data_IF_559346952516
#
_entry.id   IF_559346952516
#
_cell.length_a   1.000
_cell.length_b   1.000
_cell.length_c   1.000
_cell.angle_alpha   90.00
_cell.angle_beta   90.00
_cell.angle_gamma   90.00
#
_symmetry.space_group_name_H-M   'P 1'
#
loop_
_entity.id
_entity.type
_entity.pdbx_description
1 polymer ?
#
# COMPACT_ATOMS: atom_id res chain seq x y z
N UNK A 1 -24.65 -14.01 21.68
CA UNK A 1 -24.98 -13.42 20.58
C UNK A 1 -24.33 -14.27 18.99
N UNK A 2 -25.24 -14.34 18.10
CA UNK A 2 -24.68 -14.95 17.10
C UNK A 2 -23.48 -14.14 16.23
N UNK A 3 -22.31 -14.51 16.15
CA UNK A 3 -21.26 -14.02 15.60
C UNK A 3 -21.40 -14.29 14.26
N UNK A 4 -21.75 -13.14 13.61
CA UNK A 4 -21.86 -13.27 11.83
C UNK A 4 -20.02 -13.20 11.08
N UNK A 5 -20.36 -14.02 10.54
CA UNK A 5 -19.00 -13.64 9.78
C UNK A 5 -19.20 -12.86 8.40
N UNK A 6 -18.72 -12.09 8.32
CA UNK A 6 -18.66 -11.34 7.23
C UNK A 6 -17.15 -11.15 6.55
N UNK A 7 -17.44 -10.81 5.22
CA UNK A 7 -16.15 -10.76 4.51
C UNK A 7 -16.26 -9.52 3.25
N UNK A 8 -15.28 -8.96 3.28
CA UNK A 8 -14.69 -7.88 1.48
C UNK A 8 -14.04 -8.55 0.68
N UNK A 9 -14.43 -8.55 -0.41
CA UNK A 9 -13.44 -8.45 -1.24
C UNK A 9 -13.59 -7.08 -2.49
N UNK A 10 -12.06 -6.59 -2.38
CA UNK A 10 -11.59 -5.62 -2.73
C UNK A 10 -10.70 -6.04 -4.04
N UNK A 11 -11.54 -5.38 -5.64
CA UNK A 11 -10.45 -5.16 -6.70
C UNK A 11 -10.17 -3.76 -7.23
N UNK A 12 -9.06 -3.55 -7.19
CA UNK A 12 -8.42 -2.35 -7.25
C UNK A 12 -7.88 -2.03 -8.80
N UNK A 13 -8.05 -1.59 -9.47
CA UNK A 13 -7.40 -0.89 -10.72
C UNK A 13 -6.51 0.24 -10.80
N UNK A 14 -5.09 -0.05 -10.51
CA UNK A 14 -3.99 1.05 -10.55
C UNK A 14 -3.74 1.81 -11.35
N UNK A 15 -3.09 2.89 -10.96
CA UNK A 15 -2.90 3.89 -12.34
C UNK A 15 -1.10 3.58 -12.57
N UNK A 16 -0.97 3.88 -13.82
CA UNK A 16 0.36 3.14 -14.06
C UNK A 16 1.79 3.88 -13.46
N UNK A 17 3.14 3.15 -13.16
CA UNK A 17 3.55 3.28 -12.01
C UNK A 17 5.05 3.90 -13.40
N UNK A 18 4.84 4.86 -14.85
CA UNK A 18 5.74 5.29 -15.14
C UNK A 18 6.55 6.50 -14.24
N UNK A 19 7.84 6.69 -15.01
CA UNK A 19 8.64 7.79 -14.41
C UNK A 19 8.60 9.05 -15.18
N UNK A 20 8.21 10.21 -14.04
CA UNK A 20 7.69 11.19 -14.70
C UNK A 20 8.78 11.87 -16.00
N UNK A 21 10.58 11.44 -15.68
CA UNK A 21 11.34 11.42 -16.83
C UNK A 21 10.90 10.92 -18.21
N UNK A 22 10.11 9.94 -18.27
CA UNK A 22 9.85 9.00 -19.26
C UNK A 22 8.41 9.12 -19.78
N UNK A 23 7.94 10.36 -19.51
CA UNK A 23 6.85 10.99 -19.89
C UNK A 23 6.36 11.75 -20.99
N UNK A 24 7.74 12.85 -20.69
CA UNK A 24 7.56 13.92 -21.22
C UNK A 24 6.46 15.30 -21.09
N UNK A 25 5.95 14.86 -19.79
CA UNK A 25 5.00 15.73 -19.16
C UNK A 25 5.31 17.07 -19.03
N UNK A 26 4.81 18.25 -19.15
CA UNK A 26 4.71 19.04 -18.36
C UNK A 26 3.94 20.00 -18.00
N UNK A 27 3.42 21.00 -17.62
CA UNK A 27 2.75 21.89 -16.46
C UNK A 27 2.02 21.00 -15.69
N UNK A 28 0.73 21.04 -15.79
CA UNK A 28 -0.51 20.58 -15.45
C UNK A 28 -0.25 19.26 -15.48
N UNK A 29 -0.02 18.25 -16.33
CA UNK A 29 0.25 16.77 -16.34
C UNK A 29 1.68 16.72 -15.45
N UNK A 30 2.31 17.00 -15.53
CA UNK A 30 3.62 16.92 -14.78
C UNK A 30 2.95 17.08 -13.18
N UNK A 31 2.00 17.98 -12.47
CA UNK A 31 1.99 17.90 -11.76
C UNK A 31 1.16 16.50 -11.66
N UNK A 32 0.38 16.68 -12.33
CA UNK A 32 -0.69 15.10 -12.11
C UNK A 32 -0.44 14.02 -12.02
N UNK A 33 0.80 13.45 -12.97
CA UNK A 33 1.59 12.69 -12.60
C UNK A 33 2.34 12.68 -11.80
N UNK A 34 2.97 13.52 -10.87
CA UNK A 34 3.05 13.61 -9.52
C UNK A 34 2.40 13.22 -8.23
N UNK A 35 1.49 13.53 -8.48
CA UNK A 35 0.18 13.18 -7.52
C UNK A 35 -0.33 11.31 -7.75
N UNK A 36 -0.08 11.12 -8.71
CA UNK A 36 -0.27 9.41 -9.40
C UNK A 36 1.03 8.89 -8.74
N UNK A 37 2.30 9.42 -8.82
CA UNK A 37 3.34 8.82 -8.11
C UNK A 37 3.68 8.96 -7.37
N UNK A 38 3.01 10.04 -6.19
CA UNK A 38 3.07 10.06 -4.82
C UNK A 38 2.02 8.68 -4.17
N UNK A 39 0.75 8.37 -4.84
CA UNK A 39 0.26 7.27 -4.11
C UNK A 39 0.25 6.12 -4.25
N UNK A 40 1.22 5.72 -5.41
CA UNK A 40 1.83 4.35 -5.59
C UNK A 40 3.51 4.24 -4.80
N UNK A 41 3.79 5.07 -4.57
CA UNK A 41 4.97 4.97 -4.10
C UNK A 41 4.67 5.12 -2.43
N UNK A 42 3.81 5.81 -2.16
CA UNK A 42 3.09 5.35 -0.32
C UNK A 42 2.77 3.98 -0.81
N UNK A 43 1.65 3.82 -1.10
CA UNK A 43 1.96 2.11 -1.22
C UNK A 43 2.59 1.01 -1.62
N UNK A 44 3.57 1.45 -2.04
CA UNK A 44 5.19 0.38 -1.48
C UNK A 44 5.80 0.30 -0.22
N UNK A 45 5.64 2.01 0.06
CA UNK A 45 6.03 2.13 1.27
C UNK A 45 5.13 1.23 1.94
N UNK A 46 3.57 1.19 2.07
CA UNK A 46 3.06 0.78 2.83
C UNK A 46 3.57 -0.85 2.93
N UNK A 47 3.66 -1.18 2.06
CA UNK A 47 3.86 -3.10 1.85
C UNK A 47 5.28 -3.52 2.33
N UNK A 48 6.22 -2.64 2.35
CA UNK A 48 7.80 -2.70 2.26
C UNK A 48 7.07 -2.69 4.28
N UNK A 49 6.69 -1.52 4.81
CA UNK A 49 6.48 -1.49 6.44
C UNK A 49 5.93 -2.90 7.06
N UNK A 50 4.55 -3.19 6.21
CA UNK A 50 3.90 -4.36 6.34
C UNK A 50 5.24 -5.86 6.73
N UNK A 51 5.88 -5.72 5.11
CA UNK A 51 6.52 -7.10 4.99
C UNK A 51 7.53 -7.13 6.17
N UNK A 52 8.12 -5.99 6.15
CA UNK A 52 9.19 -5.65 7.18
C UNK A 52 8.81 -6.59 8.79
N UNK A 53 7.23 -5.83 9.25
CA UNK A 53 6.75 -6.40 10.61
C UNK A 53 6.25 -7.57 10.77
N UNK A 54 6.55 -8.31 9.27
CA UNK A 54 6.03 -10.06 9.24
C UNK A 54 7.09 -10.97 9.55
N UNK A 55 8.38 -10.90 8.72
CA UNK A 55 9.70 -11.28 8.90
C UNK A 55 10.26 -11.19 10.69
N UNK A 56 9.72 -10.40 11.85
CA UNK A 56 10.52 -10.25 12.76
C UNK A 56 9.51 -11.80 14.38
N UNK A 57 8.40 -12.62 13.46
CA UNK A 57 8.37 -13.68 14.05
C UNK A 57 9.06 -14.57 14.61
N UNK A 58 10.44 -14.51 14.19
CA UNK A 58 11.15 -15.90 14.52
C UNK A 58 11.91 -15.72 15.95
N UNK A 59 11.87 -14.47 16.79
CA UNK A 59 12.99 -14.10 17.65
C UNK A 59 11.87 -13.95 18.94
N UNK A 60 11.62 -14.95 19.74
CA UNK A 60 10.35 -14.41 21.34
C UNK A 60 11.38 -13.44 22.17
N UNK A 61 12.28 -13.01 22.10
CA UNK A 61 13.19 -11.87 23.24
C UNK A 61 13.52 -10.81 22.70
N UNK A 62 13.51 -10.12 21.41
CA UNK A 62 13.69 -9.00 20.66
C UNK A 62 12.71 -7.97 21.06
N UNK A 63 12.37 -7.18 21.49
CA UNK A 63 10.61 -6.25 21.73
C UNK A 63 10.70 -5.79 20.22
N UNK A 64 9.36 -6.56 19.43
CA UNK A 64 8.98 -5.93 18.31
C UNK A 64 8.96 -4.60 17.99
N UNK A 65 9.40 -4.76 17.13
CA UNK A 65 9.98 -2.70 16.39
C UNK A 65 8.65 -2.26 16.11
N UNK A 66 8.39 -1.42 16.78
CA UNK A 66 7.21 -0.92 16.42
C UNK A 66 7.90 0.05 15.13
N UNK A 67 7.59 -0.96 14.27
CA UNK A 67 7.32 -0.47 12.47
C UNK A 67 6.48 0.73 12.54
N UNK A 68 6.11 1.83 12.12
CA UNK A 68 5.44 2.85 11.25
C UNK A 68 4.84 2.41 10.56
N UNK A 69 3.84 1.96 10.00
CA UNK A 69 3.13 2.08 8.53
C UNK A 69 2.13 3.46 8.54
N UNK A 70 3.02 3.77 7.19
CA UNK A 70 2.38 5.27 6.75
C UNK A 70 1.10 5.33 5.92
N UNK A 71 0.04 5.00 6.43
CA UNK A 71 -0.99 4.51 5.68
C UNK A 71 -2.19 5.74 5.33
N UNK A 72 -1.85 6.91 6.54
CA UNK A 72 -2.53 7.96 6.29
C UNK A 72 -1.81 9.43 5.10
N UNK A 73 -0.58 8.87 4.56
CA UNK A 73 0.21 9.83 3.56
C UNK A 73 -0.06 9.79 2.33
N UNK A 74 -0.85 8.62 2.23
CA UNK A 74 -2.13 8.89 0.83
C UNK A 74 -3.60 8.53 1.04
N UNK A 75 -4.17 8.69 0.38
CA UNK A 75 -5.75 8.56 0.08
C UNK A 75 -5.70 7.19 -0.27
N UNK A 76 -5.13 6.76 -1.18
CA UNK A 76 -4.94 5.38 -1.34
C UNK A 76 -4.90 4.14 -0.50
N UNK A 77 -4.10 4.22 0.37
CA UNK A 77 -3.58 3.75 1.51
C UNK A 77 -3.99 3.85 2.44
N UNK A 78 -4.42 4.85 2.53
CA UNK A 78 -5.86 5.45 4.24
C UNK A 78 -6.86 4.25 3.96
N UNK A 79 -7.86 4.52 2.48
CA UNK A 79 -8.51 3.83 2.10
C UNK A 79 -8.35 2.31 2.03
N UNK A 80 -7.51 1.70 1.83
CA UNK A 80 -6.92 0.34 1.82
C UNK A 80 -6.31 -0.34 2.42
N UNK A 81 -6.59 0.25 3.84
CA UNK A 81 -5.80 0.67 5.26
C UNK A 81 -6.10 -1.13 5.53
N UNK A 82 -7.43 -1.25 5.31
CA UNK A 82 -7.63 -2.65 6.00
C UNK A 82 -7.88 -3.68 5.33
N UNK A 83 -7.57 -3.52 3.86
CA UNK A 83 -7.06 -4.67 2.76
C UNK A 83 -6.15 -5.09 2.77
N UNK A 84 -5.21 -4.05 3.59
CA UNK A 84 -3.24 -4.17 3.14
C UNK A 84 -2.84 -5.06 4.29
N UNK A 85 -3.44 -4.86 6.02
CA UNK A 85 -3.04 -5.27 7.11
C UNK A 85 -4.42 -6.07 7.74
N UNK A 86 -3.91 -6.31 8.95
CA UNK A 86 -4.85 -7.43 9.97
C UNK A 86 -5.21 -8.45 9.23
N UNK A 87 -6.66 -9.16 9.24
CA UNK A 87 -6.46 -10.68 8.88
C UNK A 87 -7.01 -10.63 7.51
N UNK A 88 -6.91 -9.46 6.61
CA UNK A 88 -6.88 -9.37 5.10
C UNK A 88 -5.96 -10.06 4.48
N UNK A 89 -6.11 -10.45 3.22
CA UNK A 89 -5.38 -11.31 2.10
C UNK A 89 -5.14 -10.12 0.89
N UNK A 90 -4.06 -9.84 0.42
CA UNK A 90 -3.51 -9.10 -0.20
C UNK A 90 -2.73 -9.82 -1.45
N UNK A 91 -3.39 -9.58 -2.81
CA UNK A 91 -2.51 -10.19 -3.75
C UNK A 91 -2.23 -8.74 -4.66
N UNK A 92 -1.05 -8.55 -5.32
CA UNK A 92 -0.71 -7.27 -6.18
C UNK A 92 -0.12 -8.23 -7.64
N UNK A 93 -1.07 -8.00 -8.57
CA UNK A 93 -0.67 -8.66 -10.02
C UNK A 93 -0.44 -6.94 -11.06
N UNK A 94 1.62 -7.46 -11.49
CA UNK A 94 1.73 -6.62 -11.65
C UNK A 94 2.03 -6.73 -13.31
N UNK A 95 1.58 -6.51 -13.82
CA UNK A 95 1.55 -6.52 -15.48
C UNK A 95 2.70 -5.22 -16.19
N UNK A 96 3.05 -5.66 -17.42
CA UNK A 96 4.11 -4.84 -17.94
C UNK A 96 3.40 -3.27 -18.62
#
# INVERSE_FOLDING_TARGET
MPCETVSKIHLVDLAGSERADATGATGVRLKEGGNINKSLVTLGNVISALADMSQDGGSSHLKKKQVFVPYRDSVLTWLLKDSLGGNSKTIMIASQ
#
